data_IF_634305323913
#
_entry.id   IF_634305323913
#
_cell.length_a   1.000
_cell.length_b   1.000
_cell.length_c   1.000
_cell.angle_alpha   90.00
_cell.angle_beta   90.00
_cell.angle_gamma   90.00
#
_symmetry.space_group_name_H-M   'P 1'
#
loop_
_entity.id
_entity.type
_entity.pdbx_description
1 polymer ?
#
# COMPACT_ATOMS: atom_id res chain seq x y z
N UNK A 1 -19.22 -10.52 30.61
CA UNK A 1 -20.92 -10.56 30.65
C UNK A 1 -21.05 -8.46 30.48
N UNK A 2 -22.27 -8.33 29.85
CA UNK A 2 -22.35 -6.91 29.68
C UNK A 2 -23.35 -6.58 30.10
N UNK A 3 -23.40 -5.11 30.90
CA UNK A 3 -24.32 -4.90 32.31
C UNK A 3 -26.09 -4.85 31.57
N UNK A 4 -26.17 -5.08 32.31
CA UNK A 4 -28.11 -4.89 32.21
C UNK A 4 -28.29 -3.47 31.53
N UNK A 5 -27.63 -2.41 32.21
CA UNK A 5 -27.91 -1.09 31.44
C UNK A 5 -27.74 -1.29 30.12
N UNK A 6 -26.53 -1.07 29.78
CA UNK A 6 -26.21 -1.21 28.51
C UNK A 6 -26.79 -2.36 27.46
N UNK A 7 -27.63 -3.75 27.76
CA UNK A 7 -28.65 -3.97 26.77
C UNK A 7 -29.72 -3.67 27.06
N UNK A 8 -29.85 -3.01 27.84
CA UNK A 8 -31.60 -1.99 27.80
C UNK A 8 -31.38 -1.10 26.76
N UNK A 9 -29.88 -0.32 27.02
CA UNK A 9 -30.22 0.84 25.96
C UNK A 9 -29.78 -0.04 24.18
N UNK A 10 -29.13 -0.62 24.05
CA UNK A 10 -29.04 -1.40 22.93
C UNK A 10 -30.62 -1.86 22.40
N UNK A 11 -31.14 -2.65 23.23
CA UNK A 11 -32.81 -3.28 22.61
C UNK A 11 -33.60 -1.64 22.67
N UNK A 12 -33.22 -1.21 22.88
CA UNK A 12 -34.00 -0.02 22.73
C UNK A 12 -33.67 0.80 21.70
N UNK A 13 -32.88 1.32 21.28
CA UNK A 13 -31.99 1.49 20.33
C UNK A 13 -32.53 0.63 18.78
N UNK A 14 -32.16 -0.30 18.89
CA UNK A 14 -33.09 -1.67 18.06
C UNK A 14 -35.20 -1.17 17.61
N UNK A 15 -35.66 -1.16 18.84
CA UNK A 15 -36.61 -0.71 18.42
C UNK A 15 -36.84 0.33 17.64
N UNK A 16 -36.11 1.61 18.26
CA UNK A 16 -36.26 3.05 17.73
C UNK A 16 -36.11 2.82 16.29
N UNK A 17 -34.94 2.00 16.12
CA UNK A 17 -34.70 1.47 14.42
C UNK A 17 -35.15 0.73 13.73
N UNK A 18 -36.68 0.61 14.50
CA UNK A 18 -37.46 -0.59 13.92
C UNK A 18 -37.34 -1.80 13.29
N UNK A 19 -36.22 -2.17 13.74
CA UNK A 19 -35.46 -3.91 13.83
C UNK A 19 -36.13 -4.39 14.33
N UNK A 20 -37.05 -4.22 15.52
CA UNK A 20 -37.43 -5.18 16.32
C UNK A 20 -38.79 -4.54 16.85
N UNK A 21 -39.56 -4.91 17.22
CA UNK A 21 -41.16 -4.65 17.89
C UNK A 21 -41.34 -5.55 19.32
N UNK A 22 -41.45 -4.11 20.11
CA UNK A 22 -41.96 -4.54 21.75
C UNK A 22 -43.34 -4.83 21.36
N UNK A 23 -43.67 -5.72 21.62
CA UNK A 23 -45.22 -6.33 22.55
C UNK A 23 -45.14 -6.80 23.92
N UNK A 24 -45.55 -5.70 24.98
CA UNK A 24 -45.45 -5.66 25.90
C UNK A 24 -46.88 -6.62 26.36
N UNK A 25 -46.40 -7.48 27.45
CA UNK A 25 -47.83 -7.95 28.24
C UNK A 25 -48.08 -7.51 29.79
N UNK A 26 -49.27 -8.05 29.82
CA UNK A 26 -50.05 -6.90 31.26
C UNK A 26 -49.06 -7.25 32.30
N UNK A 27 -47.99 -8.18 32.34
CA UNK A 27 -47.05 -8.41 33.52
C UNK A 27 -45.58 -8.05 33.14
N UNK A 28 -45.39 -7.08 32.16
CA UNK A 28 -44.34 -7.10 32.01
C UNK A 28 -43.22 -8.19 31.34
N UNK A 29 -43.86 -9.50 31.34
CA UNK A 29 -43.24 -10.92 31.36
C UNK A 29 -43.22 -11.26 29.46
N UNK A 30 -42.12 -11.90 29.34
CA UNK A 30 -42.14 -12.86 28.29
C UNK A 30 -42.90 -14.19 28.50
N UNK A 31 -43.63 -14.66 27.50
CA UNK A 31 -44.62 -15.96 27.60
C UNK A 31 -45.34 -15.86 26.24
N UNK A 32 -45.68 -16.58 26.31
CA UNK A 32 -46.51 -17.34 24.84
C UNK A 32 -47.43 -18.34 24.77
N UNK A 33 -49.06 -17.73 24.38
CA UNK A 33 -49.32 -18.90 24.65
C UNK A 33 -49.78 -19.93 23.10
N UNK A 34 -49.93 -21.42 23.55
CA UNK A 34 -49.87 -22.08 22.34
C UNK A 34 -51.29 -22.76 22.68
N UNK A 35 -51.75 -23.18 21.63
CA UNK A 35 -53.14 -23.89 21.35
C UNK A 35 -53.18 -25.12 21.41
N UNK A 36 -54.23 -25.92 21.60
CA UNK A 36 -54.15 -27.31 21.61
C UNK A 36 -53.27 -28.06 21.04
N UNK A 37 -52.87 -27.87 19.86
CA UNK A 37 -52.44 -28.84 18.74
C UNK A 37 -50.50 -28.14 18.82
N UNK A 38 -50.61 -26.94 19.40
CA UNK A 38 -48.92 -26.48 20.25
C UNK A 38 -48.07 -25.73 19.14
N UNK A 39 -48.93 -24.64 18.28
CA UNK A 39 -49.04 -23.77 17.31
C UNK A 39 -48.97 -22.53 18.38
N UNK A 40 -48.35 -21.49 18.28
CA UNK A 40 -48.15 -20.64 19.11
C UNK A 40 -49.16 -19.18 18.65
N UNK A 41 -50.05 -19.36 19.39
CA UNK A 41 -51.54 -18.55 19.45
C UNK A 41 -51.16 -16.75 19.48
N UNK A 42 -50.69 -16.81 20.52
CA UNK A 42 -50.11 -15.53 20.94
C UNK A 42 -48.65 -15.20 22.32
N UNK A 43 -48.02 -14.62 21.22
CA UNK A 43 -46.57 -14.37 22.09
C UNK A 43 -46.74 -13.10 22.50
N UNK A 44 -46.22 -12.41 23.45
CA UNK A 44 -45.70 -11.37 24.60
C UNK A 44 -44.03 -11.28 24.29
N UNK A 45 -43.17 -10.34 24.38
CA UNK A 45 -41.96 -9.65 24.16
C UNK A 45 -41.14 -9.04 22.95
N UNK A 46 -40.30 -9.65 22.72
CA UNK A 46 -39.76 -8.73 21.27
C UNK A 46 -40.38 -9.82 20.11
N UNK A 47 -40.01 -9.01 18.94
CA UNK A 47 -41.31 -9.69 17.53
C UNK A 47 -40.27 -9.55 16.73
N UNK A 48 -39.51 -10.15 15.88
CA UNK A 48 -38.68 -9.68 14.96
C UNK A 48 -38.88 -10.02 13.55
N UNK A 49 -40.44 -10.17 13.24
CA UNK A 49 -41.32 -9.88 11.89
C UNK A 49 -40.83 -8.34 10.81
N UNK A 50 -40.11 -7.49 11.67
CA UNK A 50 -40.27 -6.18 11.00
C UNK A 50 -38.33 -6.54 10.86
N UNK A 51 -37.23 -7.15 11.38
CA UNK A 51 -36.31 -7.88 10.79
C UNK A 51 -36.20 -8.41 9.78
N UNK A 52 -37.44 -9.39 9.81
CA UNK A 52 -37.01 -10.39 8.27
C UNK A 52 -38.08 -9.94 7.20
N UNK A 53 -38.75 -8.90 7.58
CA UNK A 53 -39.31 -7.77 6.12
C UNK A 53 -38.01 -7.58 5.97
N UNK A 54 -37.30 -6.42 6.77
CA UNK A 54 -36.17 -5.68 5.89
C UNK A 54 -34.81 -6.44 5.64
N UNK A 55 -35.15 -7.93 5.79
CA UNK A 55 -33.75 -8.54 6.01
C UNK A 55 -32.90 -9.08 4.46
N UNK A 56 -33.88 -8.58 3.20
CA UNK A 56 -33.58 -8.48 1.94
C UNK A 56 -32.85 -7.03 1.62
N UNK A 57 -33.27 -5.77 2.14
CA UNK A 57 -33.04 -4.54 2.20
C UNK A 57 -31.50 -4.32 2.99
N UNK A 58 -31.21 -4.39 3.85
CA UNK A 58 -30.00 -4.73 4.64
C UNK A 58 -29.24 -5.71 3.76
N UNK A 59 -29.59 -6.87 3.47
CA UNK A 59 -28.73 -7.20 2.37
C UNK A 59 -28.18 -6.84 1.65
N UNK A 60 -28.91 -6.61 0.55
CA UNK A 60 -29.09 -5.48 -1.17
C UNK A 60 -28.01 -4.09 0.01
N UNK A 61 -27.89 -3.48 0.76
CA UNK A 61 -27.34 -2.45 1.15
C UNK A 61 -25.83 -2.65 1.25
N UNK A 62 -26.11 -4.29 1.96
CA UNK A 62 -25.02 -4.78 2.62
C UNK A 62 -24.01 -4.90 1.09
N UNK A 63 -24.42 -5.61 0.32
CA UNK A 63 -23.52 -6.50 -1.07
C UNK A 63 -23.24 -5.03 -2.15
N UNK A 64 -24.33 -3.61 -2.14
CA UNK A 64 -23.67 -2.68 -2.64
C UNK A 64 -22.29 -2.06 -1.89
N UNK A 65 -22.60 -1.97 -0.85
CA UNK A 65 -21.44 -1.03 -0.06
C UNK A 65 -20.02 -1.73 -0.51
N UNK A 66 -19.97 -3.30 -0.51
CA UNK A 66 -18.97 -4.26 -0.50
C UNK A 66 -18.85 -4.29 -1.92
N UNK A 67 -19.52 -3.99 -3.08
CA UNK A 67 -19.35 -3.78 -4.55
C UNK A 67 -18.40 -2.68 -4.54
N UNK A 68 -19.63 -1.44 -4.00
CA UNK A 68 -18.78 -0.28 -3.78
C UNK A 68 -16.92 -0.10 -3.86
N UNK A 69 -16.66 -0.91 -2.51
CA UNK A 69 -15.36 -1.24 -1.94
C UNK A 69 -14.94 -1.75 -2.76
N UNK A 70 -14.89 -3.07 -3.48
CA UNK A 70 -14.37 -3.80 -4.56
C UNK A 70 -13.62 -3.01 -5.42
N UNK A 71 -14.63 -2.64 -6.40
CA UNK A 71 -14.99 -1.33 -7.25
C UNK A 71 -13.32 0.18 -6.94
N UNK A 72 -13.69 -0.15 -5.78
CA UNK A 72 -12.63 0.82 -5.53
C UNK A 72 -11.08 0.51 -5.22
N UNK A 73 -11.19 -0.75 -4.69
CA UNK A 73 -9.60 -1.74 -4.59
C UNK A 73 -9.51 -1.82 -6.00
N UNK A 74 -10.49 -2.64 -6.86
CA UNK A 74 -10.05 -2.81 -8.48
C UNK A 74 -9.19 -1.61 -8.91
N UNK A 75 -9.80 -0.26 -8.65
CA UNK A 75 -9.56 0.85 -9.58
C UNK A 75 -7.89 1.36 -9.17
N UNK A 76 -7.83 1.39 -7.54
CA UNK A 76 -6.31 1.60 -6.60
C UNK A 76 -4.96 0.03 -7.68
N UNK A 77 -5.58 -0.98 -7.60
CA UNK A 77 -4.95 -2.06 -8.41
C UNK A 77 -4.36 -1.62 -9.19
N UNK A 78 -5.43 -1.41 -10.45
CA UNK A 78 -5.12 -1.10 -11.99
C UNK A 78 -4.41 0.61 -11.83
N UNK A 79 -4.41 1.52 -11.45
CA UNK A 79 -3.69 2.93 -11.09
C UNK A 79 -2.11 2.46 -10.68
N UNK A 80 -1.74 1.25 -9.59
CA UNK A 80 -0.86 1.01 -9.19
C UNK A 80 -0.27 0.15 -10.37
N UNK A 81 -0.39 -0.45 -11.16
CA UNK A 81 -0.14 -0.95 -12.19
C UNK A 81 0.00 -0.09 -13.17
N UNK A 82 -0.61 0.79 -13.81
CA UNK A 82 -0.26 1.67 -14.47
C UNK A 82 0.86 2.98 -14.58
N UNK A 83 0.34 3.26 -13.28
CA UNK A 83 1.67 3.99 -12.95
C UNK A 83 3.51 3.25 -12.65
N UNK A 84 3.34 1.78 -12.37
CA UNK A 84 4.45 1.06 -12.96
C UNK A 84 4.91 1.08 -14.20
N UNK A 85 4.30 1.01 -15.18
CA UNK A 85 3.79 1.17 -16.01
C UNK A 85 4.62 2.20 -16.94
N UNK A 86 4.14 3.30 -16.95
CA UNK A 86 4.46 5.13 -17.00
C UNK A 86 5.66 5.19 -16.59
N UNK A 87 5.94 4.62 -14.94
CA UNK A 87 7.74 4.68 -14.93
C UNK A 87 8.78 3.70 -15.33
N UNK A 88 8.35 2.54 -15.55
CA UNK A 88 9.00 1.59 -16.62
C UNK A 88 8.99 2.41 -18.04
N UNK A 89 8.31 2.78 -18.84
CA UNK A 89 8.52 3.45 -19.62
C UNK A 89 9.65 4.55 -19.39
N UNK A 90 9.47 5.28 -18.92
CA UNK A 90 10.26 6.80 -18.44
C UNK A 90 11.63 6.19 -18.24
N UNK A 91 12.09 4.71 -17.39
CA UNK A 91 13.39 4.82 -17.09
C UNK A 91 13.94 3.71 -18.31
N UNK A 92 13.37 3.03 -18.92
CA UNK A 92 13.42 2.33 -20.52
C UNK A 92 13.69 3.16 -22.23
N UNK A 93 12.93 4.16 -21.73
CA UNK A 93 13.24 4.74 -22.71
C UNK A 93 14.89 5.02 -23.29
N UNK A 94 15.07 4.77 -24.60
CA UNK A 94 16.42 5.54 -25.05
C UNK A 94 16.58 6.76 -25.45
N UNK A 95 15.78 7.57 -25.99
CA UNK A 95 15.27 8.98 -25.44
C UNK A 95 14.80 10.18 -24.25
N UNK A 96 15.51 10.53 -23.46
CA UNK A 96 15.28 11.18 -22.48
C UNK A 96 13.84 11.46 -22.56
N UNK A 97 12.77 11.07 -22.06
CA UNK A 97 11.52 11.98 -21.36
C UNK A 97 11.46 13.19 -21.40
N UNK A 98 10.34 13.35 -21.71
CA UNK A 98 10.61 15.38 -21.09
C UNK A 98 10.73 15.65 -20.19
N UNK A 99 11.36 15.94 -18.91
CA UNK A 99 11.89 16.01 -17.86
C UNK A 99 9.73 16.75 -16.95
N UNK A 100 9.70 17.69 -17.66
CA UNK A 100 8.52 18.27 -17.68
C UNK A 100 7.19 17.29 -17.49
N UNK A 101 7.16 16.25 -18.06
CA UNK A 101 6.20 15.48 -18.21
C UNK A 101 6.29 14.51 -17.06
N UNK A 102 7.84 13.96 -16.77
CA UNK A 102 7.86 13.08 -15.65
C UNK A 102 7.49 13.73 -14.34
N UNK A 103 7.73 15.35 -14.37
CA UNK A 103 7.00 16.59 -13.32
C UNK A 103 5.72 16.39 -13.24
N UNK A 104 4.92 15.62 -14.11
CA UNK A 104 3.44 15.86 -14.00
C UNK A 104 2.89 15.15 -13.55
N UNK A 105 3.61 13.18 -14.35
CA UNK A 105 3.45 12.22 -13.39
C UNK A 105 3.27 12.60 -11.96
N UNK A 106 4.33 13.34 -11.47
CA UNK A 106 4.64 12.82 -9.68
C UNK A 106 3.79 13.69 -9.12
N UNK A 107 3.33 15.00 -9.60
CA UNK A 107 2.26 15.71 -9.37
C UNK A 107 1.16 14.69 -9.16
N UNK A 108 0.43 14.31 -10.27
CA UNK A 108 -1.03 13.48 -10.38
C UNK A 108 -0.70 12.67 -8.86
N UNK A 109 0.77 12.12 -8.70
CA UNK A 109 0.58 10.82 -8.25
C UNK A 109 0.60 10.95 -6.97
N UNK A 110 0.88 12.44 -6.37
CA UNK A 110 1.47 13.38 -5.16
C UNK A 110 -0.41 13.76 -4.87
N UNK A 111 -0.54 14.00 -5.60
CA UNK A 111 -2.47 14.81 -5.61
C UNK A 111 -3.12 13.39 -4.92
N UNK A 112 -3.59 12.10 -4.88
CA UNK A 112 -4.16 10.82 -4.71
C UNK A 112 -4.40 11.29 -3.30
N UNK A 113 -5.91 11.49 -2.99
CA UNK A 113 -6.20 12.01 -1.43
C UNK A 113 -5.70 10.26 -0.52
N UNK A 114 -5.89 10.42 0.37
CA UNK A 114 -5.69 8.86 1.86
C UNK A 114 -7.08 8.30 1.54
N UNK A 115 -8.09 9.25 1.23
CA UNK A 115 -9.42 8.19 1.36
C UNK A 115 -10.30 8.80 -0.30
N UNK A 116 -9.83 8.84 -0.71
CA UNK A 116 -9.89 8.34 -2.60
C UNK A 116 -11.29 7.93 -2.64
N UNK A 117 -12.55 8.47 -3.10
CA UNK A 117 -14.22 7.67 -3.73
C UNK A 117 -13.47 7.31 -5.52
N UNK A 118 -14.77 6.74 -5.68
CA UNK A 118 -14.61 5.85 -6.88
C UNK A 118 -14.64 7.30 -7.77
N UNK A 119 -15.18 8.18 -7.79
CA UNK A 119 -15.05 9.33 -9.13
C UNK A 119 -13.80 10.20 -8.81
N UNK A 120 -12.80 10.10 -7.70
CA UNK A 120 -11.70 10.58 -7.67
C UNK A 120 -10.42 10.15 -8.45
N UNK A 121 -10.78 8.40 -7.74
CA UNK A 121 -10.10 7.43 -8.46
C UNK A 121 -10.21 7.03 -10.06
N UNK A 122 -11.18 7.49 -10.97
CA UNK A 122 -11.51 7.66 -12.03
C UNK A 122 -10.74 8.49 -12.23
N UNK A 123 -11.03 9.40 -11.96
CA UNK A 123 -10.32 11.00 -12.40
C UNK A 123 -9.03 10.82 -12.59
N UNK A 124 -8.35 10.13 -11.74
CA UNK A 124 -6.79 10.30 -11.42
C UNK A 124 -6.48 8.82 -12.51
N UNK A 125 -6.98 8.10 -12.88
CA UNK A 125 -7.04 7.09 -14.02
C UNK A 125 -6.86 7.53 -15.13
N UNK A 126 -8.19 8.62 -15.63
CA UNK A 126 -7.91 9.41 -16.66
C UNK A 126 -6.93 10.10 -17.08
N UNK A 127 -6.03 10.67 -15.79
CA UNK A 127 -4.93 11.79 -16.07
C UNK A 127 -3.59 10.83 -16.54
N UNK A 128 -3.47 9.53 -15.80
CA UNK A 128 -2.76 8.36 -16.08
C UNK A 128 -2.84 8.41 -17.55
N UNK A 129 -4.02 8.03 -18.24
CA UNK A 129 -3.64 7.52 -19.46
C UNK A 129 -3.98 8.91 -20.37
N UNK A 130 -4.03 10.05 -19.90
CA UNK A 130 -3.14 11.12 -21.01
C UNK A 130 -1.85 11.36 -20.72
N UNK A 131 -1.27 10.85 -19.83
CA UNK A 131 0.34 11.00 -19.21
C UNK A 131 0.94 9.30 -21.18
N UNK A 132 0.14 8.53 -20.41
CA UNK A 132 0.68 7.31 -21.65
C UNK A 132 0.20 7.79 -22.70
N UNK A 133 -0.62 8.40 -23.40
CA UNK A 133 -0.96 8.85 -24.61
C UNK A 133 -0.05 9.65 -24.92
N UNK A 134 0.64 10.65 -24.35
CA UNK A 134 1.61 11.87 -24.46
C UNK A 134 2.69 11.25 -24.55
N UNK A 135 3.01 10.16 -23.67
CA UNK A 135 4.56 9.33 -23.55
C UNK A 135 4.33 8.48 -25.60
N UNK A 136 3.48 8.38 -25.73
CA UNK A 136 3.52 7.61 -26.87
C UNK A 136 3.99 8.62 -27.83
N UNK A 137 2.84 9.84 -27.80
CA UNK A 137 3.17 10.77 -28.97
C UNK A 137 5.00 11.17 -28.92
N UNK A 138 5.55 11.38 -28.18
CA UNK A 138 6.52 12.18 -27.88
C UNK A 138 7.66 10.69 -28.53
N UNK A 139 7.33 9.59 -28.01
CA UNK A 139 8.17 8.65 -28.71
C UNK A 139 7.96 8.36 -30.32
N UNK A 140 7.22 8.22 -30.48
CA UNK A 140 6.61 8.22 -32.26
C UNK A 140 6.99 9.16 -32.83
N UNK A 141 7.05 10.50 -32.54
CA UNK A 141 7.87 12.32 -33.01
C UNK A 141 9.31 11.72 -33.15
N UNK A 142 10.08 11.33 -31.96
CA UNK A 142 11.35 11.03 -31.74
C UNK A 142 11.54 9.92 -33.02
N UNK A 143 11.10 9.27 -33.12
CA UNK A 143 10.87 7.97 -34.22
C UNK A 143 11.12 8.45 -35.23
N UNK A 144 9.84 8.79 -36.02
CA UNK A 144 10.04 9.81 -37.36
C UNK A 144 11.11 10.90 -37.33
N UNK A 145 11.57 11.55 -36.04
CA UNK A 145 12.69 12.79 -36.56
C UNK A 145 13.79 12.25 -36.55
N UNK A 146 14.19 10.56 -36.15
CA UNK A 146 15.32 9.97 -36.31
C UNK A 146 15.18 9.49 -37.83
N UNK A 147 14.06 9.18 -38.54
CA UNK A 147 13.89 8.47 -39.98
C UNK A 147 14.08 9.63 -40.64
N UNK A 148 13.95 10.71 -40.40
CA UNK A 148 14.16 11.95 -41.17
C UNK A 148 15.99 12.39 -41.21
N UNK A 149 16.47 12.33 -40.27
CA UNK A 149 17.55 12.42 -39.86
C UNK A 149 18.90 11.67 -40.62
N UNK A 150 18.40 10.22 -41.27
CA UNK A 150 19.09 9.44 -41.78
C UNK A 150 18.90 9.47 -43.53
N UNK A 151 18.98 11.24 -44.38
CA UNK A 151 20.42 10.94 -45.29
C UNK A 151 21.12 12.64 -45.31
N UNK A 152 21.80 12.04 -45.87
CA UNK A 152 22.77 12.45 -47.10
C UNK A 152 24.23 14.30 -45.99
N UNK A 153 25.25 13.29 -45.16
CA UNK A 153 26.01 14.45 -45.25
C UNK A 153 27.53 13.83 -45.62
N UNK A 154 27.92 13.39 -46.93
CA UNK A 154 28.91 12.80 -47.08
C UNK A 154 30.25 13.25 -47.45
N UNK A 155 31.39 13.07 -47.67
CA UNK A 155 32.91 13.97 -47.84
C UNK A 155 33.44 14.49 -46.52
N UNK A 156 34.84 14.79 -46.34
CA UNK A 156 35.81 13.52 -47.27
C UNK A 156 37.20 13.94 -46.24
N UNK A 157 37.59 12.95 -45.65
CA UNK A 157 39.53 13.07 -45.48
C UNK A 157 39.88 13.58 -44.60
N UNK A 158 40.35 13.23 -43.23
CA UNK A 158 41.92 13.49 -42.97
C UNK A 158 42.22 12.55 -41.70
N UNK A 159 43.56 11.89 -42.32
CA UNK A 159 44.43 10.76 -41.56
C UNK A 159 45.70 11.13 -40.45
N UNK A 160 46.09 10.45 -39.75
CA UNK A 160 47.28 10.78 -38.54
C UNK A 160 47.11 11.51 -37.50
N UNK A 161 47.87 11.55 -36.59
CA UNK A 161 48.51 10.79 -36.12
C UNK A 161 48.45 10.37 -34.20
N UNK A 162 48.76 9.31 -33.96
CA UNK A 162 49.35 8.92 -32.12
C UNK A 162 50.92 9.45 -32.18
N UNK A 163 51.75 9.99 -30.79
CA UNK A 163 51.38 8.39 -29.83
C UNK A 163 51.49 9.00 -28.67
N UNK A 164 51.14 8.08 -27.65
CA UNK A 164 52.50 7.90 -25.88
C UNK A 164 52.20 8.88 -25.24
N UNK A 165 51.70 8.80 -24.03
CA UNK A 165 52.51 8.65 -23.24
C UNK A 165 52.03 7.74 -21.30
N UNK A 166 52.54 6.91 -21.32
CA UNK A 166 52.21 6.17 -20.19
C UNK A 166 53.06 6.28 -19.05
N UNK A 167 52.01 6.50 -18.05
CA UNK A 167 52.55 6.43 -16.55
C UNK A 167 52.30 5.78 -15.84
N UNK A 168 52.28 4.52 -14.75
CA UNK A 168 52.72 3.79 -13.69
C UNK A 168 53.09 4.46 -12.45
N UNK A 169 52.03 4.34 -11.50
CA UNK A 169 52.86 4.41 -10.31
C UNK A 169 51.63 3.33 -9.15
N UNK A 170 52.17 2.83 -8.25
CA UNK A 170 51.59 2.23 -7.18
C UNK A 170 52.09 2.74 -5.89
N UNK A 171 51.18 2.49 -4.74
CA UNK A 171 51.39 2.47 -3.59
C UNK A 171 50.31 2.58 -2.61
N UNK A 172 50.11 2.46 -1.59
CA UNK A 172 50.71 1.68 -0.82
C UNK A 172 50.48 1.88 0.81
N UNK A 173 49.41 0.64 1.18
CA UNK A 173 48.82 1.17 3.13
C UNK A 173 49.63 1.73 4.07
N UNK A 174 48.74 2.23 4.83
CA UNK A 174 48.89 1.94 6.76
C UNK A 174 47.87 2.25 7.39
N UNK A 175 47.68 1.18 7.68
CA UNK A 175 47.17 1.06 9.41
C UNK A 175 47.49 2.26 10.20
N UNK A 176 46.29 2.78 11.11
CA UNK A 176 46.85 2.58 12.39
C UNK A 176 45.60 2.27 13.48
N UNK A 177 45.97 1.52 14.42
CA UNK A 177 45.44 0.72 15.73
C UNK A 177 45.19 1.76 16.82
N UNK A 178 44.09 1.26 17.83
CA UNK A 178 44.31 1.66 19.14
C UNK A 178 44.21 2.99 19.61
N UNK A 179 43.59 3.31 20.97
CA UNK A 179 42.62 2.71 22.10
C UNK A 179 41.84 3.41 22.65
N UNK A 180 40.58 2.50 23.11
CA UNK A 180 40.14 2.33 24.06
C UNK A 180 39.13 3.58 24.90
N UNK A 181 38.16 3.97 25.45
CA UNK A 181 37.69 3.56 26.67
C UNK A 181 35.99 2.73 26.74
N UNK A 182 35.91 1.88 27.47
CA UNK A 182 34.68 1.18 28.05
C UNK A 182 34.43 2.09 29.13
N UNK A 183 32.99 1.83 29.10
CA UNK A 183 32.23 1.20 30.36
C UNK A 183 31.22 0.10 29.89
N UNK A 184 30.95 -1.52 30.05
CA UNK A 184 30.66 -2.50 31.09
C UNK A 184 29.10 -1.89 30.91
N UNK A 185 28.35 -2.88 31.96
CA UNK A 185 27.92 -4.63 31.30
C UNK A 185 26.31 -4.54 30.75
N UNK A 186 25.97 -5.60 29.91
CA UNK A 186 24.97 -6.54 30.50
C UNK A 186 24.68 -7.51 29.29
N UNK A 187 24.97 -9.11 29.58
CA UNK A 187 24.76 -9.46 28.50
C UNK A 187 23.23 -9.55 28.40
N UNK A 188 22.69 -9.73 27.00
CA UNK A 188 21.58 -10.24 26.13
C UNK A 188 21.94 -10.72 25.11
N UNK A 189 22.01 -12.27 25.29
CA UNK A 189 22.20 -12.96 24.10
C UNK A 189 21.61 -12.66 22.53
N UNK A 190 22.49 -12.60 21.81
CA UNK A 190 22.39 -12.29 20.29
C UNK A 190 20.83 -12.88 19.39
N UNK A 191 20.25 -11.83 19.45
CA UNK A 191 19.23 -11.84 18.19
C UNK A 191 20.10 -11.37 17.24
N UNK A 192 20.71 -11.51 16.32
CA UNK A 192 21.45 -10.91 15.19
C UNK A 192 20.73 -10.30 14.48
N UNK A 193 20.58 -8.99 14.98
CA UNK A 193 19.93 -7.97 14.40
C UNK A 193 20.42 -7.61 13.05
N UNK A 194 19.63 -8.11 12.00
CA UNK A 194 19.59 -8.08 10.88
C UNK A 194 19.47 -6.39 10.20
N UNK A 195 20.22 -5.72 10.25
CA UNK A 195 19.95 -4.02 10.28
C UNK A 195 19.79 -4.11 8.59
N UNK A 196 18.19 -4.00 8.47
CA UNK A 196 17.69 -3.56 7.24
C UNK A 196 18.30 -2.54 6.60
N UNK A 197 19.43 -2.95 5.35
CA UNK A 197 19.72 -1.69 4.59
C UNK A 197 18.61 -1.37 3.64
N UNK A 198 18.96 0.45 3.25
CA UNK A 198 17.95 1.17 2.13
C UNK A 198 18.07 0.28 0.81
N UNK A 199 18.96 0.00 0.79
CA UNK A 199 19.49 -0.85 -0.82
C UNK A 199 18.67 -2.50 -0.75
N UNK A 200 18.33 -2.85 0.36
CA UNK A 200 17.54 -4.10 0.28
C UNK A 200 16.19 -3.78 0.19
N UNK A 201 15.79 -3.11 0.67
CA UNK A 201 14.24 -2.37 0.18
C UNK A 201 14.27 -2.07 -0.81
N UNK A 202 14.85 -1.01 -1.65
CA UNK A 202 14.46 -0.75 -2.68
C UNK A 202 14.18 -1.83 -3.57
N UNK A 203 15.51 -2.83 -3.34
CA UNK A 203 15.94 -3.91 -4.63
C UNK A 203 14.76 -4.77 -4.47
N UNK A 204 14.15 -5.20 -3.13
CA UNK A 204 13.08 -6.29 -2.67
C UNK A 204 11.36 -5.81 -2.86
N UNK A 205 11.52 -4.33 -3.04
CA UNK A 205 10.40 -3.28 -3.10
C UNK A 205 9.77 -2.26 -4.51
N UNK A 206 10.77 -2.36 -5.52
CA UNK A 206 11.06 -1.69 -6.34
C UNK A 206 9.44 -0.87 -6.67
N UNK A 207 8.29 -1.04 -6.43
CA UNK A 207 6.90 -0.73 -6.77
C UNK A 207 6.94 0.33 -6.05
N UNK A 208 7.31 0.93 -4.74
CA UNK A 208 7.62 1.74 -3.73
C UNK A 208 8.21 2.91 -4.57
N UNK A 209 9.38 2.55 -5.22
CA UNK A 209 10.13 3.93 -6.46
C UNK A 209 9.06 5.09 -7.47
N UNK A 210 8.40 4.29 -8.02
CA UNK A 210 7.15 4.96 -8.32
C UNK A 210 6.30 5.99 -7.59
N UNK A 211 6.46 5.84 -6.48
CA UNK A 211 5.94 7.26 -5.72
C UNK A 211 6.89 8.23 -5.44
N UNK A 212 8.45 8.08 -6.02
CA UNK A 212 9.20 9.32 -5.63
C UNK A 212 9.66 10.05 -7.09
N UNK A 213 9.72 11.04 -7.29
CA UNK A 213 10.12 12.30 -7.87
C UNK A 213 11.35 12.23 -8.00
N UNK A 214 12.50 12.26 -6.96
CA UNK A 214 13.74 12.51 -6.94
C UNK A 214 14.60 10.80 -7.28
N UNK A 215 13.74 9.57 -6.64
CA UNK A 215 14.26 8.33 -6.25
C UNK A 215 14.10 8.40 -4.63
N UNK A 216 14.82 7.14 -4.28
CA UNK A 216 14.63 6.76 -2.53
C UNK A 216 15.95 6.79 -2.32
N UNK A 217 16.89 8.01 -2.32
CA UNK A 217 18.10 7.86 -1.68
C UNK A 217 18.65 7.83 -0.23
N UNK A 218 17.39 8.01 0.35
CA UNK A 218 17.98 8.30 1.66
C UNK A 218 16.69 7.43 2.63
N UNK A 219 16.99 6.85 3.55
CA UNK A 219 15.62 6.65 4.88
C UNK A 219 14.67 7.65 4.95
N UNK A 220 14.75 8.85 4.73
CA UNK A 220 13.88 9.83 4.67
C UNK A 220 12.86 9.97 3.99
N UNK A 221 13.28 9.68 2.23
CA UNK A 221 13.19 9.72 1.08
C UNK A 221 11.82 8.40 1.33
N UNK A 222 12.58 7.25 1.63
CA UNK A 222 11.70 6.22 1.91
C UNK A 222 10.40 6.42 2.91
N UNK A 223 11.03 7.33 3.90
CA UNK A 223 9.77 7.56 5.20
C UNK A 223 8.40 8.40 4.47
N UNK A 224 9.04 9.10 3.54
CA UNK A 224 8.31 10.20 3.25
C UNK A 224 7.32 9.79 2.03
N UNK A 225 7.60 8.70 1.20
CA UNK A 225 7.23 8.46 0.22
C UNK A 225 5.99 7.16 1.48
N UNK A 226 6.25 6.15 2.12
CA UNK A 226 5.85 5.12 2.95
C UNK A 226 4.36 6.19 3.55
N UNK A 227 4.56 7.13 3.99
CA UNK A 227 3.31 7.59 4.43
C UNK A 227 2.35 8.25 3.58
N UNK A 228 2.89 8.55 2.43
CA UNK A 228 1.91 8.42 1.16
C UNK A 228 1.33 7.32 0.86
N UNK A 229 1.97 5.87 0.44
CA UNK A 229 1.90 4.92 0.24
C UNK A 229 0.86 4.64 0.85
N UNK A 230 0.93 4.33 2.47
CA UNK A 230 0.30 4.41 3.41
C UNK A 230 -1.43 4.44 3.28
N UNK A 231 -1.48 5.43 3.33
CA UNK A 231 -2.74 6.14 2.94
C UNK A 231 -3.76 5.61 1.39
N UNK A 232 -2.62 5.50 0.46
CA UNK A 232 -3.03 4.71 -0.90
C UNK A 232 -3.54 3.27 -0.83
N UNK A 233 -3.04 2.68 0.00
CA UNK A 233 -2.98 1.52 0.54
C UNK A 233 -4.44 1.34 0.91
N UNK A 234 -5.07 2.69 1.94
CA UNK A 234 -6.02 2.49 3.11
C UNK A 234 -5.88 1.88 4.28
N UNK A 235 -3.98 2.69 4.82
CA UNK A 235 -4.19 1.98 5.61
C UNK A 235 -4.57 3.27 6.90
N UNK A 236 -5.06 2.64 7.95
CA UNK A 236 -4.98 4.46 8.81
C UNK A 236 -4.23 4.61 9.22
N UNK A 237 -4.35 6.14 9.89
CA UNK A 237 -2.90 6.51 10.38
C UNK A 237 -2.96 6.29 12.19
N UNK A 238 -3.88 5.24 12.12
CA UNK A 238 -3.66 4.80 13.62
C UNK A 238 -2.95 3.43 13.92
N UNK A 239 -3.48 2.54 12.35
CA UNK A 239 -2.49 1.69 11.93
C UNK A 239 -1.00 2.15 11.67
N UNK A 240 -0.42 3.11 11.24
CA UNK A 240 0.48 3.38 10.54
C UNK A 240 1.75 3.66 12.17
N UNK A 241 0.47 5.15 12.96
CA UNK A 241 1.37 4.91 14.01
C UNK A 241 1.62 3.93 14.74
N UNK A 242 0.75 2.66 15.28
CA UNK A 242 1.11 2.13 15.53
C UNK A 242 1.78 0.63 15.27
N UNK A 243 2.66 1.10 13.95
CA UNK A 243 3.58 0.19 13.51
C UNK A 243 4.61 0.92 13.29
N UNK A 244 5.07 2.32 13.04
CA UNK A 244 6.36 2.98 14.05
C UNK A 244 6.76 2.95 15.20
N UNK A 245 5.54 2.50 16.40
CA UNK A 245 5.46 2.38 17.57
C UNK A 245 6.12 1.19 17.98
N UNK A 246 6.12 0.25 16.98
CA UNK A 246 6.72 -1.06 17.01
C UNK A 246 7.81 -1.93 16.80
N UNK A 247 8.14 -1.15 15.54
CA UNK A 247 8.98 -1.61 14.45
C UNK A 247 9.97 -0.40 14.16
N UNK A 248 9.61 0.64 14.97
CA UNK A 248 10.38 2.23 14.86
C UNK A 248 10.35 2.36 13.04
N UNK A 249 10.43 3.78 12.49
CA UNK A 249 10.28 4.33 11.55
C UNK A 249 11.05 3.80 10.46
N UNK A 250 12.03 3.49 10.36
CA UNK A 250 12.49 2.85 9.40
C UNK A 250 11.79 1.32 8.89
N UNK A 251 11.92 0.34 9.97
CA UNK A 251 11.14 -0.48 9.58
C UNK A 251 9.56 -0.53 9.20
N UNK A 252 9.00 0.42 9.70
CA UNK A 252 7.85 0.65 9.81
C UNK A 252 7.46 0.65 8.06
N UNK A 253 8.59 1.75 7.54
CA UNK A 253 8.68 2.53 6.18
C UNK A 253 9.02 1.27 4.71
N UNK A 254 9.74 0.16 5.43
CA UNK A 254 10.13 -0.78 4.62
C UNK A 254 8.74 -1.96 4.75
N UNK A 255 8.29 -1.78 5.81
CA UNK A 255 7.27 -2.88 5.87
C UNK A 255 5.48 -2.36 5.06
N UNK A 256 5.55 -1.13 4.90
CA UNK A 256 4.63 -0.52 4.16
C UNK A 256 5.05 -0.57 2.52
N UNK A 257 6.47 -0.52 2.28
CA UNK A 257 7.05 -0.91 0.98
C UNK A 257 6.76 -2.54 0.58
N UNK A 258 7.31 -3.59 1.29
CA UNK A 258 6.52 -4.65 1.35
C UNK A 258 5.23 -4.60 1.23
N UNK A 259 4.46 -4.24 1.51
CA UNK A 259 2.80 -4.62 1.72
C UNK A 259 2.19 -4.01 0.11
N UNK A 260 2.60 -2.68 -0.23
CA UNK A 260 2.91 -1.96 -1.73
C UNK A 260 3.19 -3.13 -3.03
N UNK A 261 4.45 -3.98 -2.30
CA UNK A 261 4.96 -4.90 -3.47
C UNK A 261 3.99 -6.16 -3.56
N UNK A 262 3.53 -6.30 -2.82
CA UNK A 262 2.45 -7.35 -3.03
C UNK A 262 0.60 -7.31 -2.33
N UNK A 263 0.41 -5.62 -3.24
CA UNK A 263 -0.98 -5.01 -2.60
C UNK A 263 -1.81 -5.96 -4.21
N UNK A 264 -1.64 -6.90 -4.57
CA UNK A 264 -2.56 -7.73 -5.76
C UNK A 264 -3.24 -9.14 -4.90
N UNK A 265 -2.13 -9.49 -3.72
CA UNK A 265 -1.95 -10.70 -3.12
C UNK A 265 -2.64 -10.42 -1.72
N UNK A 266 -2.97 -9.37 -1.22
CA UNK A 266 -3.58 -9.06 -0.23
C UNK A 266 -4.43 -7.96 -0.37
N UNK A 267 -5.72 -9.16 0.27
CA UNK A 267 -6.91 -8.99 0.76
C UNK A 267 -7.43 -7.30 2.07
N UNK A 268 -6.70 -6.86 2.20
CA UNK A 268 -6.52 -5.70 2.94
C UNK A 268 -4.84 -5.48 3.57
N UNK A 269 -4.82 -4.47 3.19
CA UNK A 269 -3.40 -4.17 3.55
C UNK A 269 -3.60 -3.22 4.85
N UNK A 270 -4.05 -2.52 5.36
CA UNK A 270 -4.35 -2.46 6.91
C UNK A 270 -4.52 -3.41 7.97
N UNK A 271 -5.57 -4.37 7.28
CA UNK A 271 -5.70 -5.61 8.51
C UNK A 271 -4.45 -6.89 8.24
N UNK A 272 -3.58 -6.67 7.04
CA UNK A 272 -2.52 -7.34 7.14
C UNK A 272 -1.36 -6.85 7.82
N UNK A 273 -1.18 -5.29 7.84
CA UNK A 273 -0.07 -4.74 9.10
C UNK A 273 -0.67 -4.76 10.42
N UNK A 274 -1.99 -4.57 10.84
CA UNK A 274 -2.30 -5.11 12.08
C UNK A 274 -2.21 -6.44 12.76
N UNK A 275 -2.15 -7.48 12.03
CA UNK A 275 -1.81 -8.41 12.10
C UNK A 275 0.04 -8.79 12.53
N UNK A 276 0.79 -8.14 11.62
CA UNK A 276 1.94 -7.90 11.60
C UNK A 276 2.56 -7.45 12.56
N UNK A 277 2.01 -6.54 13.42
CA UNK A 277 1.89 -5.90 14.53
C UNK A 277 1.75 -6.83 15.63
N UNK A 278 0.45 -7.67 15.71
CA UNK A 278 0.24 -8.61 16.20
C UNK A 278 1.15 -9.29 16.74
N UNK A 279 1.78 -10.11 15.89
CA UNK A 279 2.86 -11.39 15.64
C UNK A 279 4.15 -10.34 16.15
N UNK A 280 4.43 -9.72 15.79
CA UNK A 280 5.64 -8.56 16.53
C UNK A 280 5.68 -8.76 18.05
N UNK A 281 4.61 -8.38 18.31
CA UNK A 281 4.12 -8.39 19.85
C UNK A 281 4.26 -9.65 20.63
N UNK A 282 4.39 -10.44 20.17
CA UNK A 282 4.56 -12.31 20.57
C UNK A 282 5.68 -12.50 19.58
N UNK A 283 6.82 -11.98 19.70
CA UNK A 283 8.17 -11.73 19.34
C UNK A 283 8.27 -12.87 18.18
N UNK A 284 7.05 -13.11 16.91
CA UNK A 284 7.35 -14.00 15.77
C UNK A 284 7.38 -13.71 14.38
N UNK A 285 7.91 -12.18 14.34
CA UNK A 285 7.69 -11.80 13.24
C UNK A 285 9.54 -10.54 13.22
N UNK A 286 10.03 -11.01 11.43
CA UNK A 286 11.13 -9.88 11.57
C UNK A 286 10.67 -9.24 9.81
N UNK A 287 10.65 -8.41 9.65
CA UNK A 287 10.89 -7.17 8.83
C UNK A 287 11.80 -7.63 7.72
N UNK A 288 13.11 -8.04 8.09
CA UNK A 288 14.19 -8.65 6.86
C UNK A 288 13.70 -9.77 6.72
N UNK A 289 13.20 -10.96 6.96
CA UNK A 289 12.76 -12.13 6.66
C UNK A 289 11.47 -12.09 5.59
N UNK A 290 10.73 -11.13 5.96
CA UNK A 290 9.66 -10.70 4.56
C UNK A 290 10.07 -10.13 3.51
N UNK A 291 10.99 -8.88 3.77
CA UNK A 291 11.87 -8.86 2.63
C UNK A 291 12.78 -9.95 1.88
N UNK A 292 13.20 -10.80 2.59
CA UNK A 292 13.84 -11.74 1.62
C UNK A 292 13.55 -12.40 1.14
N UNK A 293 12.01 -12.84 1.62
CA UNK A 293 11.11 -13.88 0.75
C UNK A 293 10.60 -13.00 -0.72
N UNK A 294 10.36 -12.25 -0.15
CA UNK A 294 9.80 -11.33 -1.49
C UNK A 294 11.21 -11.33 -2.58
N UNK A 295 12.34 -11.18 -2.27
CA UNK A 295 13.24 -10.74 -3.12
C UNK A 295 13.69 -12.57 -3.84
N UNK A 296 13.64 -13.82 -3.12
CA UNK A 296 13.68 -15.19 -3.77
C UNK A 296 12.51 -15.20 -3.96
N UNK A 297 10.79 -14.78 -3.99
CA UNK A 297 10.05 -15.25 -4.91
C UNK A 297 10.00 -14.64 -6.22
N UNK A 298 11.02 -13.25 -6.21
CA UNK A 298 10.97 -12.34 -7.95
C UNK A 298 11.88 -13.59 -8.63
N UNK A 299 13.05 -13.86 -7.86
CA UNK A 299 14.50 -14.90 -8.59
C UNK A 299 14.07 -15.91 -9.32
N UNK A 300 12.76 -16.33 -8.95
CA UNK A 300 12.22 -17.03 -9.90
C UNK A 300 10.87 -16.96 -10.59
N UNK A 301 11.01 -15.80 -11.02
CA UNK A 301 10.08 -15.44 -12.12
C UNK A 301 11.35 -14.80 -13.35
#
# INVERSE_FOLDING_TARGET
MMAESTLRRHLASLVEAGIISRKNSPNFKRYAHKDRAGEVELAFGFDFTPFFAMASDIKSAADRILDEQRAVKRLRDEITITRREITKSFTEAAVEPSESLYVHFLDIVNAIPRKASLAELKAIMAKLDAIISELAMTLKNNENAQEMSANVAQYERHIESLPESLFEEKNGFSDLKEMTSKPVHQESETYKAETISLDLVVRACPDIQSYSASGIRSWRDLTDVSKLVSGFLGISQAAYVDAVRIFGLKSASALIAGILQKVSEIASPGGYLRSLISKARAGGFSVAEMLMTGLRSRAYQ
#
